data_IF_960665284501
#
_entry.id   IF_960665284501
#
_cell.length_a   1.000
_cell.length_b   1.000
_cell.length_c   1.000
_cell.angle_alpha   90.00
_cell.angle_beta   90.00
_cell.angle_gamma   90.00
#
_symmetry.space_group_name_H-M   'P 1'
#
loop_
_entity.id
_entity.type
_entity.pdbx_description
1 polymer ?
#
# COMPACT_ATOMS: atom_id res chain seq x y z
N UNK A 1 -28.80 -8.32 -7.64
CA UNK A 1 -27.83 -9.34 -7.88
C UNK A 1 -26.43 -8.90 -7.99
N UNK A 2 -26.29 -10.21 -6.78
CA UNK A 2 -25.01 -10.01 -5.69
C UNK A 2 -23.67 -10.30 -6.74
N UNK A 3 -22.71 -9.79 -7.03
CA UNK A 3 -21.44 -9.61 -7.62
C UNK A 3 -20.85 -11.12 -6.85
N UNK A 4 -21.01 -12.06 -6.91
CA UNK A 4 -19.69 -12.93 -6.38
C UNK A 4 -18.62 -13.10 -7.48
N UNK A 5 -17.81 -12.80 -6.53
CA UNK A 5 -16.66 -13.04 -7.47
C UNK A 5 -16.50 -14.44 -8.27
N UNK A 6 -16.12 -14.99 -9.31
CA UNK A 6 -15.71 -16.15 -9.36
C UNK A 6 -14.74 -16.75 -9.74
N UNK A 7 -13.50 -17.17 -9.16
CA UNK A 7 -12.80 -17.73 -9.03
C UNK A 7 -11.85 -17.59 -8.36
N UNK A 8 -11.76 -17.53 -6.45
CA UNK A 8 -11.13 -17.93 -5.54
C UNK A 8 -10.20 -18.99 -6.01
N UNK A 9 -9.70 -19.26 -6.81
CA UNK A 9 -8.66 -20.51 -6.87
C UNK A 9 -8.22 -20.88 -4.96
N UNK A 10 -8.74 -21.98 -4.97
CA UNK A 10 -7.87 -22.26 -3.39
C UNK A 10 -6.28 -22.00 -3.32
N UNK A 11 -5.86 -21.08 -3.12
CA UNK A 11 -4.39 -20.63 -2.85
C UNK A 11 -4.05 -21.87 -2.07
N UNK A 12 -3.62 -23.18 -2.50
CA UNK A 12 -2.53 -24.08 -1.34
C UNK A 12 -1.96 -23.40 -0.65
N UNK A 13 -2.11 -23.25 0.40
CA UNK A 13 -1.32 -21.95 1.68
C UNK A 13 -0.19 -22.83 1.50
N UNK A 14 0.64 -22.20 1.16
CA UNK A 14 2.32 -22.19 1.24
C UNK A 14 1.95 -22.52 2.86
N UNK A 15 2.54 -23.25 3.50
CA UNK A 15 2.87 -23.64 5.46
C UNK A 15 3.74 -22.04 5.24
N UNK A 16 3.00 -21.63 6.48
CA UNK A 16 3.95 -20.19 7.33
C UNK A 16 4.94 -21.06 7.86
N UNK A 17 6.36 -20.15 7.56
CA UNK A 17 7.46 -20.18 8.09
C UNK A 17 7.22 -19.61 9.65
N UNK A 18 6.79 -20.42 11.09
CA UNK A 18 6.80 -20.73 12.38
C UNK A 18 8.02 -20.76 12.91
N UNK A 19 8.75 -20.91 12.22
CA UNK A 19 10.11 -20.62 12.75
C UNK A 19 11.13 -19.50 12.31
N UNK A 20 10.50 -18.16 12.01
CA UNK A 20 10.82 -17.09 11.89
C UNK A 20 9.88 -16.38 12.30
N UNK A 21 10.17 -15.24 13.20
CA UNK A 21 8.98 -13.92 13.60
C UNK A 21 10.01 -12.62 13.53
N UNK A 22 8.72 -11.68 12.86
CA UNK A 22 9.23 -10.50 12.76
C UNK A 22 8.59 -10.15 13.72
N UNK A 23 9.42 -8.38 14.12
CA UNK A 23 9.27 -7.68 15.41
C UNK A 23 9.55 -6.48 15.23
N UNK A 24 8.43 -6.07 15.79
CA UNK A 24 8.52 -4.47 15.60
C UNK A 24 8.83 -3.52 16.36
N UNK A 25 10.33 -3.10 16.36
CA UNK A 25 11.06 -2.62 17.58
C UNK A 25 10.78 -1.26 17.92
N UNK A 26 9.86 -0.46 17.30
CA UNK A 26 9.61 0.55 17.69
C UNK A 26 8.11 0.66 19.31
N UNK A 27 7.33 -0.69 18.84
CA UNK A 27 6.23 -0.98 19.62
C UNK A 27 6.97 -2.05 20.57
N UNK A 28 8.09 -2.55 20.27
CA UNK A 28 8.34 -2.94 22.07
C UNK A 28 9.06 -1.71 23.24
N UNK A 29 9.73 -1.12 22.18
CA UNK A 29 10.27 0.26 23.08
C UNK A 29 9.17 1.07 23.78
N UNK A 30 7.81 1.04 23.32
CA UNK A 30 6.60 2.03 23.81
C UNK A 30 6.21 1.05 24.88
N UNK A 31 6.49 -0.63 24.73
CA UNK A 31 5.69 -1.73 25.86
C UNK A 31 6.19 -1.91 27.11
N UNK A 32 7.96 -1.51 26.73
CA UNK A 32 8.79 -1.66 27.77
C UNK A 32 8.26 -0.35 28.74
N UNK A 33 8.39 0.74 27.79
CA UNK A 33 8.51 2.43 28.76
C UNK A 33 6.69 2.12 29.54
N UNK A 34 5.62 1.55 29.36
CA UNK A 34 4.56 1.55 29.75
C UNK A 34 4.24 0.08 31.03
N UNK A 35 5.69 -0.64 31.01
CA UNK A 35 5.31 -1.35 32.09
C UNK A 35 6.31 -1.01 33.06
N UNK A 36 6.86 0.87 33.01
CA UNK A 36 7.36 1.80 33.96
C UNK A 36 8.90 1.64 33.76
N UNK A 37 9.48 0.92 32.97
CA UNK A 37 10.76 0.70 32.31
C UNK A 37 11.17 2.23 32.30
N UNK A 38 12.33 2.62 32.96
CA UNK A 38 13.60 3.84 33.13
C UNK A 38 13.60 3.85 31.20
N UNK A 39 12.86 5.30 30.39
CA UNK A 39 13.14 5.24 28.82
C UNK A 39 15.32 5.12 28.36
N UNK A 40 16.01 5.09 29.61
CA UNK A 40 17.26 4.89 29.46
C UNK A 40 17.99 4.34 27.86
N UNK A 41 17.03 3.07 27.73
CA UNK A 41 17.85 3.08 26.06
C UNK A 41 16.60 1.92 25.11
N UNK A 42 15.89 2.66 24.14
CA UNK A 42 15.18 2.56 23.22
C UNK A 42 16.07 1.13 22.47
N UNK A 43 17.27 0.79 22.34
CA UNK A 43 17.77 -0.42 22.09
C UNK A 43 17.36 -1.63 23.03
N UNK A 44 17.41 -1.41 24.57
CA UNK A 44 17.84 -2.03 25.57
C UNK A 44 16.21 -3.43 25.50
N UNK A 45 14.45 -2.34 25.36
CA UNK A 45 13.78 -2.84 24.90
C UNK A 45 14.24 -4.12 24.12
N UNK A 46 14.53 -3.54 22.76
CA UNK A 46 14.58 -3.97 21.05
C UNK A 46 15.11 -5.66 21.84
N UNK A 47 16.83 -5.52 22.17
CA UNK A 47 17.69 -6.37 22.63
C UNK A 47 16.75 -7.21 23.67
N UNK A 48 16.32 -6.90 24.94
CA UNK A 48 15.52 -8.19 25.31
C UNK A 48 14.53 -8.81 24.84
N UNK A 49 13.78 -7.71 23.86
CA UNK A 49 12.09 -8.90 23.04
C UNK A 49 12.98 -9.55 21.79
N UNK A 50 14.02 -9.15 21.41
CA UNK A 50 15.16 -9.81 20.44
C UNK A 50 15.35 -11.30 20.71
N UNK A 51 15.63 -11.39 22.22
CA UNK A 51 16.67 -11.96 23.14
C UNK A 51 15.26 -13.25 23.36
N UNK A 52 14.16 -12.71 23.56
CA UNK A 52 13.46 -13.27 24.18
C UNK A 52 12.26 -14.40 23.39
N UNK A 53 12.52 -13.99 22.14
CA UNK A 53 12.21 -14.43 20.99
C UNK A 53 12.59 -15.71 20.53
N UNK A 54 14.12 -14.99 20.05
CA UNK A 54 15.24 -15.90 20.35
C UNK A 54 15.01 -16.79 20.86
N UNK A 55 15.23 -17.08 22.16
CA UNK A 55 15.40 -17.80 23.16
C UNK A 55 13.77 -18.98 22.52
N UNK A 56 12.88 -18.57 22.32
CA UNK A 56 12.07 -19.44 21.82
C UNK A 56 12.08 -20.54 20.53
N UNK A 57 13.13 -20.64 19.98
CA UNK A 57 13.78 -20.99 19.14
C UNK A 57 13.43 -20.08 17.82
N UNK A 58 12.91 -19.14 17.74
CA UNK A 58 12.95 -18.09 16.78
C UNK A 58 14.11 -17.66 15.74
N UNK A 59 14.03 -17.28 14.41
CA UNK A 59 15.13 -16.43 14.04
C UNK A 59 14.39 -14.93 13.36
N UNK A 60 14.88 -13.85 14.07
CA UNK A 60 14.12 -12.55 14.27
C UNK A 60 14.75 -12.06 13.17
N UNK A 61 13.79 -11.42 12.65
CA UNK A 61 13.26 -10.08 11.77
C UNK A 61 12.91 -8.50 12.46
N UNK A 62 14.13 -8.17 12.83
CA UNK A 62 13.28 -6.92 13.49
C UNK A 62 13.38 -5.58 12.24
N UNK A 63 12.00 -5.49 12.30
CA UNK A 63 11.86 -4.24 11.78
C UNK A 63 11.78 -3.00 12.52
N UNK A 64 12.38 -1.85 12.41
CA UNK A 64 12.83 -0.56 13.51
C UNK A 64 13.54 0.42 12.94
N UNK A 65 12.35 2.03 13.34
CA UNK A 65 13.25 2.89 13.08
C UNK A 65 14.46 3.54 13.35
N UNK A 66 15.73 3.67 12.47
CA UNK A 66 17.06 4.61 12.93
C UNK A 66 16.63 5.61 14.07
N UNK A 67 17.24 5.69 15.08
CA UNK A 67 17.45 6.63 16.04
C UNK A 67 17.55 8.25 15.61
N UNK A 68 17.05 9.41 15.48
CA UNK A 68 17.53 9.97 14.77
C UNK A 68 18.49 10.89 15.20
N UNK A 69 18.65 10.59 16.68
CA UNK A 69 19.34 11.50 17.70
C UNK A 69 20.80 11.36 17.66
N UNK A 70 21.39 10.19 17.16
CA UNK A 70 22.79 9.74 17.27
C UNK A 70 23.23 9.42 15.56
N UNK A 71 23.95 9.82 14.74
CA UNK A 71 24.67 9.43 13.37
C UNK A 71 25.48 7.82 13.40
N UNK A 72 24.91 7.32 14.12
CA UNK A 72 25.04 5.76 14.31
C UNK A 72 24.05 4.46 14.60
N UNK A 73 22.89 5.13 14.91
CA UNK A 73 21.77 4.21 15.70
C UNK A 73 21.53 3.09 15.60
N UNK A 74 21.40 2.55 14.04
CA UNK A 74 21.17 0.83 13.71
C UNK A 74 22.38 0.53 13.73
N UNK A 75 24.04 0.97 13.53
CA UNK A 75 25.04 0.50 13.87
C UNK A 75 25.40 -0.13 14.65
N UNK A 76 25.00 0.07 15.81
CA UNK A 76 24.97 -0.56 17.66
C UNK A 76 24.44 -1.75 17.36
N UNK A 77 23.48 -1.88 17.11
CA UNK A 77 22.73 -3.74 16.83
C UNK A 77 23.76 -4.53 16.04
N UNK A 78 24.29 -3.73 15.04
CA UNK A 78 24.96 -4.60 13.86
C UNK A 78 26.45 -4.85 14.26
N UNK A 79 26.87 -3.06 14.72
CA UNK A 79 28.34 -3.46 14.36
C UNK A 79 29.49 -2.57 16.18
N UNK A 80 28.51 -2.75 16.91
CA UNK A 80 28.99 -2.19 18.34
C UNK A 80 30.18 -3.34 18.33
N UNK A 81 31.68 -3.14 18.95
CA UNK A 81 32.79 -3.88 19.56
C UNK A 81 32.40 -4.38 20.66
N UNK A 82 32.71 -5.84 20.75
CA UNK A 82 32.50 -6.36 22.01
C UNK A 82 31.93 -6.46 23.60
N UNK A 83 30.55 -5.65 23.23
CA UNK A 83 29.37 -5.89 23.65
C UNK A 83 28.86 -7.11 23.82
N UNK A 84 28.97 -8.25 24.39
CA UNK A 84 27.84 -9.41 23.95
C UNK A 84 26.71 -8.94 24.44
N UNK A 85 25.74 -8.48 23.63
CA UNK A 85 24.44 -8.27 23.83
C UNK A 85 23.82 -9.65 23.80
N UNK A 86 24.61 -10.87 24.36
CA UNK A 86 23.72 -12.28 24.39
C UNK A 86 22.55 -12.18 23.24
N UNK A 87 22.98 -11.39 21.76
CA UNK A 87 21.68 -11.65 21.00
C UNK A 87 22.86 -12.72 19.80
N UNK A 88 22.08 -13.60 19.35
CA UNK A 88 22.62 -14.77 18.08
C UNK A 88 22.50 -13.68 17.17
N UNK A 89 23.46 -12.68 16.68
CA UNK A 89 23.26 -11.98 15.11
C UNK A 89 22.99 -13.42 13.86
N UNK A 90 23.38 -14.29 14.09
CA UNK A 90 22.91 -15.31 12.75
C UNK A 90 21.73 -15.53 12.82
N UNK A 91 20.55 -15.37 13.60
CA UNK A 91 19.38 -15.53 13.88
C UNK A 91 18.44 -14.42 13.61
N UNK A 92 19.11 -13.34 13.59
CA UNK A 92 19.12 -11.66 13.23
C UNK A 92 19.12 -10.56 11.82
N UNK A 93 17.87 -10.77 11.20
CA UNK A 93 17.90 -10.01 9.93
C UNK A 93 17.30 -8.26 11.02
N UNK A 94 17.83 -7.07 10.51
CA UNK A 94 17.49 -5.79 10.43
C UNK A 94 17.12 -5.26 9.16
N UNK A 95 15.41 -4.98 9.30
CA UNK A 95 15.00 -4.32 7.93
C UNK A 95 14.74 -2.81 8.72
N UNK A 96 15.13 -1.43 8.05
CA UNK A 96 14.92 -0.44 8.54
C UNK A 96 13.53 -0.14 7.97
N UNK A 97 13.26 0.52 8.99
CA UNK A 97 11.99 0.86 8.53
C UNK A 97 11.45 2.24 7.79
N UNK A 98 11.49 2.51 6.62
CA UNK A 98 10.84 3.73 5.86
C UNK A 98 9.69 4.83 6.22
N UNK A 99 8.93 4.03 6.91
CA UNK A 99 7.69 4.72 7.00
C UNK A 99 7.05 5.08 8.26
N UNK A 100 6.46 5.75 9.00
CA UNK A 100 5.64 6.10 10.30
C UNK A 100 5.07 5.65 10.88
N UNK A 101 4.07 4.37 9.68
CA UNK A 101 3.45 4.07 10.14
C UNK A 101 2.73 2.64 10.77
N UNK A 102 3.74 2.16 11.36
CA UNK A 102 3.62 1.02 12.31
C UNK A 102 3.60 -0.31 12.03
N UNK A 103 3.20 -0.21 10.19
CA UNK A 103 3.02 -1.28 9.84
C UNK A 103 3.64 -1.71 8.28
N UNK A 104 5.31 -1.47 8.67
CA UNK A 104 6.34 -1.99 8.11
C UNK A 104 6.30 -3.77 8.80
N UNK A 105 6.13 -3.96 9.90
CA UNK A 105 6.49 -5.32 10.40
C UNK A 105 5.61 -6.51 9.93
N UNK A 106 3.99 -6.19 9.47
CA UNK A 106 2.86 -6.62 9.39
C UNK A 106 3.55 -6.86 7.24
N UNK A 107 4.06 -5.72 6.68
CA UNK A 107 4.48 -6.29 5.31
C UNK A 107 5.47 -7.48 5.44
N UNK A 108 6.73 -6.85 5.97
CA UNK A 108 8.12 -8.02 6.50
C UNK A 108 7.30 -9.56 6.70
N UNK A 109 6.20 -9.59 7.60
CA UNK A 109 5.65 -10.30 7.72
C UNK A 109 4.91 -11.49 6.61
N UNK A 110 3.74 -10.77 5.81
CA UNK A 110 3.26 -11.14 4.75
C UNK A 110 4.85 -11.75 4.08
N UNK A 111 5.62 -10.67 3.50
CA UNK A 111 6.72 -11.55 2.49
C UNK A 111 7.60 -12.68 2.95
N UNK A 112 7.67 -12.95 4.37
CA UNK A 112 8.22 -13.94 4.84
C UNK A 112 7.46 -14.75 5.14
N UNK A 113 5.96 -14.51 4.73
CA UNK A 113 4.53 -16.01 5.59
C UNK A 113 5.02 -15.88 7.16
N UNK A 114 5.59 -15.17 7.81
CA UNK A 114 6.02 -15.66 9.20
C UNK A 114 5.16 -15.39 10.55
N UNK A 115 4.85 -15.61 12.08
CA UNK A 115 4.60 -14.81 12.47
C UNK A 115 5.18 -13.38 12.85
N UNK A 116 4.00 -12.50 13.72
CA UNK A 116 4.99 -11.36 13.96
C UNK A 116 4.47 -10.73 15.44
N UNK A 117 5.56 -10.04 16.03
CA UNK A 117 5.56 -9.46 17.15
C UNK A 117 4.94 -8.05 17.05
N UNK A 118 3.63 -8.11 17.34
CA UNK A 118 3.40 -6.25 17.87
C UNK A 118 1.71 -6.57 18.71
N UNK A 119 1.79 -5.60 19.28
CA UNK A 119 0.38 -5.18 20.59
C UNK A 119 -0.48 -4.16 20.03
N UNK A 120 -0.14 -3.75 18.87
CA UNK A 120 -0.83 -3.26 17.69
C UNK A 120 -2.13 -3.90 17.41
N UNK A 121 -3.44 -3.00 17.47
CA UNK A 121 -4.94 -3.66 17.43
C UNK A 121 -5.72 -3.73 16.15
N UNK A 122 -5.17 -5.29 15.21
CA UNK A 122 -5.40 -5.17 13.58
C UNK A 122 -6.96 -6.09 13.73
N UNK A 123 -7.90 -5.99 14.43
CA UNK A 123 -9.39 -6.44 14.06
C UNK A 123 -10.16 -5.81 14.05
N UNK A 124 -11.27 -6.26 13.62
CA UNK A 124 -12.70 -5.45 12.57
C UNK A 124 -12.63 -3.94 13.25
N UNK A 125 -12.66 -2.97 12.45
CA UNK A 125 -12.57 -1.80 12.67
C UNK A 125 -11.89 -0.70 12.91
N UNK A 126 -10.65 -1.72 13.04
CA UNK A 126 -9.41 -0.93 13.27
C UNK A 126 -8.78 0.09 11.67
N UNK A 127 -8.66 1.77 11.77
CA UNK A 127 -8.13 2.22 11.24
C UNK A 127 -6.59 1.98 10.86
N UNK A 128 -6.14 1.58 11.27
CA UNK A 128 -4.64 1.19 11.10
C UNK A 128 -4.55 0.28 9.37
N UNK A 129 -5.21 -0.95 9.75
CA UNK A 129 -5.86 -1.80 8.34
C UNK A 129 -5.95 -1.24 7.60
N UNK A 130 -6.35 0.05 6.97
CA UNK A 130 -7.06 0.38 6.17
C UNK A 130 -5.89 1.47 5.10
N UNK A 131 -4.90 1.73 6.15
CA UNK A 131 -3.95 2.50 5.21
C UNK A 131 -2.72 1.33 4.87
N UNK A 132 -2.72 0.23 5.32
CA UNK A 132 -2.17 -1.10 4.20
C UNK A 132 -2.58 -1.22 2.90
N UNK A 133 -1.65 -2.21 1.73
CA UNK A 133 -2.09 -1.84 0.39
C UNK A 133 -2.79 -3.12 0.81
N UNK A 134 -3.78 -3.32 -0.53
CA UNK A 134 -5.00 -4.55 -0.19
C UNK A 134 -4.25 -5.78 0.50
N UNK A 135 -2.94 -6.40 -0.56
CA UNK A 135 -2.66 -7.80 -0.52
C UNK A 135 -1.94 -7.62 1.39
N UNK A 136 -1.01 -7.08 1.65
CA UNK A 136 -1.12 -7.36 3.03
C UNK A 136 -1.96 -6.95 4.04
N UNK A 137 -3.43 -6.10 3.66
CA UNK A 137 -4.37 -6.00 4.58
C UNK A 137 -5.19 -7.46 4.64
N UNK A 138 -5.21 -7.83 3.11
CA UNK A 138 -5.96 -9.06 2.84
C UNK A 138 -5.85 -10.79 3.58
N UNK A 139 -4.26 -10.34 3.81
CA UNK A 139 -3.30 -11.56 4.39
C UNK A 139 -3.46 -11.37 6.12
N UNK A 140 -3.25 -9.78 6.27
CA UNK A 140 -3.47 -9.57 7.89
C UNK A 140 -4.66 -9.40 8.58
N UNK A 141 -6.22 -9.41 7.32
CA UNK A 141 -7.49 -9.99 8.16
C UNK A 141 -7.72 -11.22 8.36
N UNK A 142 -7.25 -12.21 7.06
CA UNK A 142 -7.04 -13.78 7.20
C UNK A 142 -6.07 -14.50 8.74
N UNK A 143 -4.94 -14.12 8.54
CA UNK A 143 -4.10 -14.55 9.48
C UNK A 143 -3.66 -13.92 10.82
N UNK A 144 -3.91 -12.67 10.79
CA UNK A 144 -3.22 -12.10 12.62
C UNK A 144 -4.06 -13.31 13.43
N UNK A 145 -4.70 -13.71 13.84
CA UNK A 145 -5.43 -14.76 14.50
C UNK A 145 -4.26 -15.93 15.26
N UNK A 146 -3.95 -16.20 14.16
CA UNK A 146 -2.99 -17.32 13.93
C UNK A 146 -1.40 -17.28 13.81
N UNK A 147 -1.36 -15.87 13.71
CA UNK A 147 0.47 -15.57 13.46
C UNK A 147 1.19 -14.17 14.31
N UNK A 148 -0.22 -13.30 15.06
CA UNK A 148 0.19 -11.94 16.03
C UNK A 148 0.54 -12.73 16.93
N UNK A 149 2.15 -12.45 17.46
CA UNK A 149 2.61 -12.56 18.66
C UNK A 149 1.97 -11.65 19.27
N UNK A 150 1.41 -11.30 20.66
CA UNK A 150 1.05 -10.39 21.52
C UNK A 150 2.79 -10.43 22.64
N UNK A 151 2.63 -9.47 23.59
CA UNK A 151 3.39 -9.29 24.36
C UNK A 151 3.77 -8.33 25.27
N UNK A 152 4.02 -8.59 26.15
CA UNK A 152 4.12 -7.65 27.40
C UNK A 152 5.46 -7.54 28.10
N UNK A 153 6.29 -6.80 29.03
CA UNK A 153 7.20 -6.54 29.90
C UNK A 153 6.71 -6.93 31.50
N UNK A 154 7.39 -7.79 31.93
CA UNK A 154 6.79 -7.72 33.41
C UNK A 154 7.51 -7.02 34.64
N UNK A 155 7.08 -7.24 35.58
CA UNK A 155 8.03 -6.02 36.88
C UNK A 155 9.46 -6.25 37.00
N UNK A 156 10.21 -7.19 36.09
CA UNK A 156 11.90 -7.37 35.47
C UNK A 156 11.68 -6.58 34.82
N UNK A 157 11.27 -6.32 34.24
CA UNK A 157 11.54 -5.61 32.61
C UNK A 157 11.54 -6.93 31.45
N UNK A 158 11.43 -8.27 32.19
CA UNK A 158 11.57 -9.25 31.21
C UNK A 158 10.79 -9.07 29.99
N UNK A 159 11.09 -9.52 28.67
CA UNK A 159 10.44 -9.73 27.60
C UNK A 159 9.24 -10.88 27.93
N UNK A 160 7.66 -10.97 28.05
CA UNK A 160 6.77 -12.09 27.92
C UNK A 160 5.82 -12.19 26.75
N UNK A 161 6.01 -13.26 25.76
CA UNK A 161 5.40 -13.20 24.38
C UNK A 161 4.05 -14.08 24.72
N UNK A 162 3.03 -13.96 24.35
CA UNK A 162 1.67 -14.79 24.33
C UNK A 162 1.69 -15.22 22.93
N UNK A 163 1.82 -16.74 22.58
CA UNK A 163 2.07 -17.15 21.09
C UNK A 163 0.87 -17.31 21.18
N UNK A 164 0.34 -17.30 19.74
CA UNK A 164 -1.16 -17.85 19.70
C UNK A 164 -0.78 -19.11 19.31
N UNK A 165 -1.76 -20.04 19.52
CA UNK A 165 -1.91 -21.96 19.90
C UNK A 165 -1.26 -22.31 18.36
N UNK A 166 -1.61 -22.11 17.17
CA UNK A 166 -0.58 -22.64 16.19
C UNK A 166 0.67 -22.61 16.68
N UNK A 167 1.31 -21.25 16.52
CA UNK A 167 2.58 -21.10 16.59
C UNK A 167 3.39 -22.14 17.83
N UNK A 168 2.86 -21.91 19.28
CA UNK A 168 2.92 -22.53 20.03
C UNK A 168 3.39 -24.08 20.38
N UNK A 169 1.86 -24.52 19.29
CA UNK A 169 2.11 -25.58 18.44
C UNK A 169 3.57 -26.31 18.03
N UNK A 170 4.08 -25.51 16.80
CA UNK A 170 5.10 -25.50 15.79
C UNK A 170 5.96 -25.41 16.90
N UNK A 171 6.16 -24.98 17.64
CA UNK A 171 7.85 -24.64 18.98
C UNK A 171 8.13 -25.96 19.82
N UNK A 172 7.01 -26.79 19.48
CA UNK A 172 7.37 -28.23 20.96
C UNK A 172 7.02 -27.15 22.20
N UNK A 173 6.01 -25.77 22.19
CA UNK A 173 5.79 -25.14 23.62
C UNK A 173 4.19 -25.35 24.12
N UNK A 174 4.61 -26.63 24.83
CA UNK A 174 2.96 -26.87 25.88
C UNK A 174 2.63 -25.96 26.57
N UNK A 175 1.78 -24.82 25.91
CA UNK A 175 1.75 -23.60 27.10
C UNK A 175 0.63 -24.72 28.26
N UNK A 176 0.75 -24.20 29.65
CA UNK A 176 -0.05 -25.00 30.78
C UNK A 176 -1.32 -24.48 30.21
N UNK A 177 -2.29 -25.27 30.24
CA UNK A 177 -3.77 -24.58 29.88
C UNK A 177 -4.10 -23.12 30.84
N UNK A 178 -4.34 -22.58 29.61
CA UNK A 178 -4.32 -20.93 30.19
C UNK A 178 -5.30 -21.23 31.32
N UNK A 179 -4.98 -21.08 32.41
CA UNK A 179 -6.21 -21.30 33.69
C UNK A 179 -7.14 -20.28 33.33
N UNK A 180 -8.39 -20.82 33.07
CA UNK A 180 -9.24 -20.32 32.21
C UNK A 180 -9.40 -18.68 33.30
N UNK A 181 -9.04 -17.93 32.44
CA UNK A 181 -9.26 -16.41 33.27
C UNK A 181 -10.86 -16.20 32.71
N UNK A 182 -11.55 -16.35 33.98
CA UNK A 182 -13.22 -16.30 34.09
C UNK A 182 -13.04 -14.92 33.05
N UNK A 183 -13.46 -15.49 31.87
CA UNK A 183 -14.13 -14.36 31.09
C UNK A 183 -15.14 -13.44 31.89
N UNK A 184 -15.07 -12.08 31.89
CA UNK A 184 -15.96 -11.23 32.80
C UNK A 184 -17.71 -12.03 31.55
N UNK A 185 -18.49 -12.22 33.11
CA UNK A 185 -19.85 -12.85 31.90
C UNK A 185 -20.32 -12.30 31.75
N UNK A 186 -20.48 -12.38 29.75
CA UNK A 186 -20.56 -11.39 28.84
C UNK A 186 -22.61 -10.98 29.25
N UNK A 187 -22.77 -10.02 29.65
CA UNK A 187 -24.05 -9.60 29.99
C UNK A 187 -24.92 -10.68 29.32
N UNK A 188 -26.49 -10.83 29.97
CA UNK A 188 -27.27 -11.30 29.33
C UNK A 188 -27.43 -11.05 28.40
N UNK A 189 -28.06 -11.23 26.70
CA UNK A 189 -28.43 -11.18 25.44
C UNK A 189 -29.60 -9.92 25.57
N UNK A 190 -29.24 -9.11 25.07
CA UNK A 190 -30.57 -8.41 24.69
C UNK A 190 -31.79 -8.91 24.58
N UNK A 191 -32.72 -9.06 24.65
CA UNK A 191 -33.97 -9.78 24.38
C UNK A 191 -34.28 -9.74 23.26
N UNK A 192 -34.99 -10.61 22.07
CA UNK A 192 -34.75 -10.03 20.83
C UNK A 192 -35.57 -9.71 19.94
N UNK A 193 -35.61 -8.51 18.91
CA UNK A 193 -36.75 -7.62 19.22
C UNK A 193 -37.68 -8.08 18.40
N UNK A 194 -38.93 -7.78 18.42
CA UNK A 194 -40.27 -8.55 17.80
C UNK A 194 -40.16 -8.57 15.83
N UNK A 195 -40.15 -9.63 15.28
CA UNK A 195 -40.36 -9.99 13.85
C UNK A 195 -41.15 -8.67 13.10
N UNK A 196 -40.42 -8.66 12.41
CA UNK A 196 -41.24 -7.75 11.63
C UNK A 196 -42.46 -8.16 10.64
N UNK A 197 -43.36 -7.29 10.35
CA UNK A 197 -44.70 -8.10 9.96
C UNK A 197 -44.24 -8.62 8.12
N UNK A 198 -44.00 -9.77 8.16
CA UNK A 198 -43.99 -10.34 7.03
C UNK A 198 -45.15 -9.55 5.57
N UNK A 199 -44.08 -9.07 4.76
CA UNK A 199 -44.99 -8.97 3.75
C UNK A 199 -44.69 -9.82 2.58
N UNK A 200 -45.93 -10.39 1.67
CA UNK A 200 -45.57 -11.46 0.99
C UNK A 200 -44.77 -10.46 -0.20
N UNK A 201 -43.98 -11.10 -0.50
CA UNK A 201 -42.94 -11.46 -1.76
C UNK A 201 -43.46 -11.76 -3.37
N UNK A 202 -44.09 -11.55 -4.16
CA UNK A 202 -44.19 -12.34 -5.22
C UNK A 202 -43.53 -13.13 -5.96
N UNK A 203 -43.70 -14.28 -6.36
CA UNK A 203 -42.08 -15.32 -7.45
C UNK A 203 -41.81 -14.76 -7.85
N UNK A 204 -40.28 -14.71 -8.11
CA UNK A 204 -39.02 -14.10 -9.24
C UNK A 204 -39.20 -15.32 -9.75
N UNK A 205 -39.47 -14.91 -10.89
CA UNK A 205 -38.99 -16.07 -12.65
C UNK A 205 -37.89 -16.00 -12.26
N UNK A 206 -37.42 -17.70 -12.55
CA UNK A 206 -35.70 -17.97 -12.84
C UNK A 206 -35.97 -17.57 -14.02
N UNK A 207 -34.50 -16.97 -14.82
CA UNK A 207 -33.89 -16.74 -15.84
C UNK A 207 -32.69 -16.97 -15.99
N UNK A 208 -32.58 -18.52 -16.55
CA UNK A 208 -31.20 -19.35 -16.69
C UNK A 208 -30.65 -18.55 -17.57
N UNK A 209 -29.28 -17.78 -17.22
CA UNK A 209 -28.30 -17.16 -17.67
C UNK A 209 -27.75 -18.52 -18.24
N UNK A 210 -27.25 -18.04 -20.18
CA UNK A 210 -26.64 -19.09 -20.66
C UNK A 210 -25.23 -19.14 -20.46
N UNK A 211 -24.13 -20.46 -20.66
CA UNK A 211 -22.90 -20.49 -20.41
C UNK A 211 -21.98 -19.61 -21.22
N UNK A 212 -21.25 -19.18 -20.26
CA UNK A 212 -19.79 -18.45 -21.28
C UNK A 212 -19.06 -19.29 -21.88
N UNK A 213 -18.23 -18.35 -22.86
CA UNK A 213 -17.79 -19.02 -23.87
C UNK A 213 -16.36 -19.90 -23.37
N UNK A 214 -15.90 -20.97 -23.82
CA UNK A 214 -14.47 -21.04 -23.43
C UNK A 214 -13.06 -19.87 -23.29
N UNK A 215 -13.05 -20.17 -22.23
CA UNK A 215 -11.52 -19.01 -22.08
C UNK A 215 -10.06 -19.88 -22.94
N UNK A 216 -9.60 -19.20 -23.98
CA UNK A 216 -8.43 -19.49 -24.52
C UNK A 216 -7.15 -19.75 -23.47
N UNK A 217 -6.51 -20.98 -23.95
CA UNK A 217 -4.87 -21.09 -23.14
C UNK A 217 -4.10 -19.94 -23.13
N UNK A 218 -3.71 -19.79 -21.76
CA UNK A 218 -2.57 -18.88 -21.43
C UNK A 218 -1.20 -19.20 -22.42
N UNK A 219 -1.21 -18.41 -23.50
CA UNK A 219 0.05 -18.17 -24.31
C UNK A 219 1.50 -17.69 -23.28
N UNK A 220 2.84 -18.70 -23.21
CA UNK A 220 3.82 -18.79 -22.97
C UNK A 220 4.36 -17.09 -23.55
N UNK A 221 4.26 -15.89 -22.10
CA UNK A 221 5.01 -14.42 -22.51
C UNK A 221 6.59 -14.57 -21.97
N UNK A 222 6.95 -14.25 -23.03
CA UNK A 222 8.16 -14.64 -23.17
C UNK A 222 9.27 -13.47 -22.18
N UNK A 223 9.95 -13.44 -21.24
CA UNK A 223 10.71 -12.66 -20.60
C UNK A 223 11.03 -11.42 -21.09
N UNK A 224 10.73 -10.14 -20.93
CA UNK A 224 11.41 -9.66 -21.75
C UNK A 224 12.74 -8.31 -20.88
N UNK A 225 13.96 -7.65 -21.55
CA UNK A 225 14.74 -7.23 -20.46
C UNK A 225 14.60 -6.18 -20.34
N UNK A 226 15.19 -5.50 -18.62
CA UNK A 226 14.68 -4.45 -18.08
C UNK A 226 14.66 -2.81 -18.96
N UNK A 227 13.69 -3.03 -19.81
CA UNK A 227 13.77 -1.48 -20.37
C UNK A 227 14.40 -0.30 -18.86
N UNK A 228 14.84 0.72 -19.74
CA UNK A 228 15.43 1.91 -19.67
C UNK A 228 14.92 2.92 -18.70
N UNK A 229 14.70 3.29 -17.49
CA UNK A 229 14.02 3.89 -16.21
C UNK A 229 13.16 4.81 -17.09
N UNK A 230 12.08 4.68 -17.00
CA UNK A 230 10.50 5.22 -17.61
C UNK A 230 11.35 7.21 -17.16
N UNK A 231 11.05 8.29 -18.48
CA UNK A 231 11.80 9.38 -17.76
C UNK A 231 10.41 9.95 -17.67
N UNK A 232 10.14 10.87 -16.47
CA UNK A 232 9.53 11.33 -16.03
C UNK A 232 9.72 12.58 -15.87
N UNK A 233 9.21 14.05 -16.47
CA UNK A 233 9.50 15.72 -16.41
C UNK A 233 8.74 15.74 -14.85
N UNK A 234 9.01 16.79 -14.05
CA UNK A 234 8.15 17.23 -12.90
C UNK A 234 7.74 18.41 -13.33
N UNK A 235 6.85 19.01 -13.26
CA UNK A 235 6.30 20.30 -13.37
C UNK A 235 5.83 21.34 -12.05
N UNK A 236 6.22 22.32 -12.30
CA UNK A 236 6.27 23.49 -11.11
C UNK A 236 5.49 24.20 -11.38
N UNK A 237 4.12 23.58 -10.96
CA UNK A 237 2.78 25.15 -11.12
C UNK A 237 2.43 25.34 -9.58
N UNK A 238 2.64 26.44 -9.34
CA UNK A 238 1.88 26.94 -8.25
C UNK A 238 1.59 26.04 -7.14
N UNK A 239 1.60 25.50 -6.18
CA UNK A 239 0.87 24.74 -5.14
C UNK A 239 0.82 23.25 -5.67
N UNK A 240 1.13 22.83 -6.83
CA UNK A 240 0.79 21.58 -7.74
C UNK A 240 2.05 20.79 -8.06
N UNK A 241 2.09 19.97 -7.36
CA UNK A 241 3.26 19.06 -7.89
C UNK A 241 2.67 18.00 -9.15
N UNK A 242 3.31 17.63 -10.21
CA UNK A 242 2.69 17.09 -11.12
C UNK A 242 3.99 16.33 -12.09
N UNK A 243 3.67 15.38 -13.14
CA UNK A 243 4.34 14.78 -14.07
C UNK A 243 3.80 14.64 -14.79
N UNK A 244 4.74 14.54 -16.63
CA UNK A 244 4.23 13.43 -17.48
C UNK A 244 4.87 11.99 -17.40
N UNK A 245 4.25 10.67 -17.51
CA UNK A 245 4.86 9.19 -17.23
C UNK A 245 4.13 9.03 -18.95
N UNK A 246 5.59 8.32 -19.65
CA UNK A 246 5.39 6.99 -20.24
C UNK A 246 5.28 5.94 -20.12
N UNK A 247 4.09 5.60 -19.70
CA UNK A 247 3.91 4.05 -19.56
C UNK A 247 3.88 2.90 -20.53
N UNK A 248 4.38 2.13 -20.96
CA UNK A 248 4.43 1.07 -21.50
C UNK A 248 3.66 -0.91 -21.56
N UNK A 249 2.59 -0.55 -22.11
CA UNK A 249 1.80 -1.75 -22.01
C UNK A 249 1.65 -2.66 -23.26
N UNK A 250 2.45 -3.78 -23.25
CA UNK A 250 2.69 -4.67 -24.34
C UNK A 250 3.17 -4.15 -25.52
N UNK A 251 2.72 -3.54 -26.82
CA UNK A 251 2.99 -2.74 -27.34
C UNK A 251 2.74 -1.33 -27.74
N UNK A 252 1.30 -1.29 -26.62
CA UNK A 252 0.94 0.35 -26.55
C UNK A 252 2.21 1.41 -25.89
N UNK A 253 1.96 2.65 -26.52
CA UNK A 253 2.80 3.71 -25.21
C UNK A 253 1.76 4.53 -24.84
N UNK A 254 1.35 4.48 -23.76
CA UNK A 254 0.89 5.90 -23.20
C UNK A 254 1.22 6.71 -22.46
N UNK A 255 0.73 7.92 -22.35
CA UNK A 255 1.34 9.24 -21.37
C UNK A 255 0.29 9.67 -20.38
N UNK A 256 0.87 9.65 -19.33
CA UNK A 256 -0.19 9.77 -18.38
C UNK A 256 0.24 11.21 -17.87
N UNK A 257 -0.95 12.14 -17.79
CA UNK A 257 -0.64 13.15 -16.50
C UNK A 257 -0.76 12.55 -15.22
N UNK A 258 0.51 12.44 -14.14
CA UNK A 258 0.03 12.15 -12.51
C UNK A 258 0.53 13.48 -11.89
N UNK A 259 -0.22 13.89 -11.15
CA UNK A 259 -0.82 14.94 -9.63
C UNK A 259 -0.92 14.32 -8.23
N UNK A 260 -0.03 15.17 -7.64
CA UNK A 260 0.19 14.74 -6.46
C UNK A 260 -1.08 15.90 -5.68
N UNK A 261 -1.30 15.28 -4.51
CA UNK A 261 -2.03 16.24 -3.80
C UNK A 261 -1.74 15.87 -2.62
N UNK A 262 -0.45 16.78 -1.76
CA UNK A 262 -0.09 16.96 -0.21
C UNK A 262 -1.63 17.53 0.20
N UNK A 263 -1.63 19.25 0.31
CA UNK A 263 -2.84 19.80 0.66
C UNK A 263 -4.18 19.75 -0.26
N UNK A 264 -5.67 18.82 0.45
CA UNK A 264 -6.49 19.07 -0.44
C UNK A 264 -7.05 20.33 -0.68
N UNK A 265 -6.65 21.39 0.60
CA UNK A 265 -7.66 22.76 1.05
C UNK A 265 -6.21 23.88 -0.20
N UNK A 266 -5.40 23.76 -0.59
CA UNK A 266 -4.79 24.06 -1.69
C UNK A 266 -5.06 24.51 -2.95
N UNK A 267 -5.24 25.79 -3.42
CA UNK A 267 -4.78 25.96 -4.69
C UNK A 267 -6.31 25.48 -5.65
N UNK A 268 -5.81 24.51 -6.78
CA UNK A 268 -6.82 24.17 -7.91
C UNK A 268 -7.39 22.82 -7.22
N UNK A 269 -6.99 22.14 -6.25
CA UNK A 269 -7.43 21.07 -5.31
C UNK A 269 -8.81 21.32 -5.09
N UNK A 270 -9.39 22.47 -4.44
CA UNK A 270 -10.88 22.72 -4.22
C UNK A 270 -11.17 22.91 -5.04
N UNK A 271 -11.67 22.94 -6.50
CA UNK A 271 -12.03 22.41 -7.84
C UNK A 271 -12.41 21.28 -8.47
N UNK A 272 -11.04 20.20 -7.96
CA UNK A 272 -10.85 19.55 -8.98
C UNK A 272 -12.06 18.50 -9.40
N UNK A 273 -12.39 18.02 -8.44
CA UNK A 273 -13.82 16.99 -8.46
C UNK A 273 -15.16 18.12 -9.60
N UNK A 274 -15.41 19.42 -9.13
CA UNK A 274 -16.22 19.60 -9.86
C UNK A 274 -16.05 20.16 -11.23
N UNK A 275 -14.78 20.70 -11.70
CA UNK A 275 -13.77 20.81 -12.71
C UNK A 275 -13.86 19.98 -13.95
N UNK A 276 -13.51 18.43 -13.26
CA UNK A 276 -13.73 17.00 -13.66
C UNK A 276 -14.88 16.86 -14.49
N UNK A 277 -16.17 16.90 -13.77
CA UNK A 277 -17.11 16.61 -14.24
C UNK A 277 -17.91 17.48 -15.49
N UNK A 278 -17.47 18.68 -14.95
CA UNK A 278 -18.41 19.99 -15.61
C UNK A 278 -17.58 20.14 -17.33
N UNK A 279 -16.26 19.31 -17.20
CA UNK A 279 -15.07 19.52 -18.56
C UNK A 279 -15.46 18.56 -19.34
N UNK A 280 -15.84 17.42 -18.28
CA UNK A 280 -16.32 16.01 -19.15
C UNK A 280 -17.83 16.05 -19.62
N UNK A 281 -18.31 17.10 -19.48
CA UNK A 281 -19.68 17.01 -19.69
C UNK A 281 -20.66 15.38 -19.20
N UNK A 282 -20.24 14.96 -18.28
CA UNK A 282 -20.69 13.64 -18.17
C UNK A 282 -21.14 13.56 -16.66
N UNK A 283 -22.42 12.63 -16.25
CA UNK A 283 -22.52 11.90 -15.44
C UNK A 283 -21.30 11.51 -14.49
N UNK A 284 -21.58 11.07 -12.72
CA UNK A 284 -20.32 10.46 -11.82
C UNK A 284 -20.30 9.24 -12.37
N UNK A 285 -20.80 8.47 -13.12
CA UNK A 285 -20.61 7.44 -13.55
C UNK A 285 -19.77 6.84 -14.48
N UNK A 286 -19.68 7.82 -15.60
CA UNK A 286 -18.52 7.94 -16.01
C UNK A 286 -17.11 7.58 -16.02
N UNK A 287 -16.93 8.14 -14.44
CA UNK A 287 -16.07 7.93 -14.54
C UNK A 287 -15.39 6.35 -13.38
N UNK A 288 -14.26 5.51 -14.27
CA UNK A 288 -13.82 4.36 -13.49
C UNK A 288 -12.76 4.66 -12.74
N UNK A 289 -12.60 4.21 -11.21
CA UNK A 289 -11.56 4.01 -10.60
C UNK A 289 -10.66 3.10 -9.87
N UNK A 290 -9.28 3.19 -10.47
CA UNK A 290 -8.67 1.73 -10.04
C UNK A 290 -7.28 2.02 -8.79
N UNK A 291 -7.55 1.95 -7.77
CA UNK A 291 -6.96 1.81 -6.50
C UNK A 291 -5.68 1.07 -6.03
N UNK A 292 -4.05 1.17 -6.95
CA UNK A 292 -3.00 0.49 -6.91
C UNK A 292 -3.43 -1.12 -7.72
N UNK A 293 -4.37 -1.16 -8.43
CA UNK A 293 -3.98 -2.32 -8.83
C UNK A 293 -3.09 -2.77 -10.39
N UNK A 294 -2.54 -1.19 -10.29
CA UNK A 294 -1.87 -1.34 -12.13
C UNK A 294 -0.43 -1.77 -11.93
N UNK A 295 0.02 -2.77 -11.75
CA UNK A 295 1.62 -3.05 -11.09
C UNK A 295 2.58 -2.47 -12.46
N UNK A 296 2.24 -2.29 -14.01
CA UNK A 296 3.08 -1.72 -14.73
C UNK A 296 2.80 -0.28 -14.56
N UNK A 297 2.07 0.17 -14.08
CA UNK A 297 2.30 1.71 -13.82
C UNK A 297 2.67 2.20 -12.43
N UNK A 298 2.99 1.04 -11.67
CA UNK A 298 3.04 1.13 -10.38
C UNK A 298 4.74 1.06 -10.10
N UNK A 299 5.52 -0.06 -11.12
CA UNK A 299 6.55 -0.36 -11.63
C UNK A 299 7.37 1.62 -12.04
N UNK A 300 6.79 1.92 -13.30
CA UNK A 300 7.11 3.01 -13.64
C UNK A 300 7.28 4.21 -12.79
N UNK A 301 6.42 4.18 -12.05
CA UNK A 301 6.36 5.21 -11.26
C UNK A 301 7.38 5.40 -10.00
N UNK A 302 7.72 4.03 -9.63
CA UNK A 302 8.67 3.34 -8.73
C UNK A 302 10.28 4.00 -9.90
N UNK A 303 10.37 3.29 -11.01
CA UNK A 303 11.34 3.60 -11.81
C UNK A 303 11.68 5.68 -11.78
N UNK A 304 10.33 6.38 -11.98
CA UNK A 304 11.09 7.65 -11.94
C UNK A 304 11.31 8.06 -10.78
N UNK A 305 11.47 7.73 -9.70
CA UNK A 305 11.81 8.33 -8.71
C UNK A 305 11.09 9.25 -7.33
N UNK A 306 11.98 9.82 -6.57
CA UNK A 306 10.88 10.57 -5.83
C UNK A 306 10.06 10.10 -5.26
N UNK A 307 9.33 11.23 -4.56
CA UNK A 307 8.07 10.59 -4.20
C UNK A 307 6.97 10.11 -4.45
N UNK A 308 6.65 9.87 -5.86
CA UNK A 308 6.05 9.13 -6.48
C UNK A 308 6.35 7.35 -6.22
N UNK A 309 7.22 7.58 -6.09
CA UNK A 309 7.59 6.06 -5.80
C UNK A 309 7.02 5.61 -4.58
N UNK A 310 6.95 6.26 -3.30
CA UNK A 310 6.56 5.96 -2.19
C UNK A 310 4.99 5.79 -1.68
N UNK A 311 4.61 6.73 -2.64
CA UNK A 311 2.85 7.17 -2.22
C UNK A 311 1.85 5.82 -2.66
N UNK A 312 0.83 5.71 -2.30
CA UNK A 312 0.01 5.11 -3.24
C UNK A 312 -0.85 5.94 -4.75
N UNK A 313 -0.95 5.04 -5.87
CA UNK A 313 -2.01 5.64 -6.48
C UNK A 313 -3.28 5.18 -6.93
N UNK A 314 -3.83 6.11 -7.40
CA UNK A 314 -5.39 6.17 -8.03
C UNK A 314 -5.38 6.63 -9.46
N UNK A 315 -6.05 5.81 -10.55
CA UNK A 315 -5.90 5.82 -11.35
C UNK A 315 -7.17 6.02 -12.28
N UNK A 316 -7.54 7.09 -12.98
CA UNK A 316 -9.07 7.22 -13.28
C UNK A 316 -9.13 7.33 -14.50
N UNK A 317 -9.87 6.17 -14.89
CA UNK A 317 -10.44 6.41 -16.46
C UNK A 317 -11.84 7.11 -16.84
N UNK A 318 -12.25 7.46 -17.75
CA UNK A 318 -13.09 8.15 -18.48
C UNK A 318 -13.64 7.03 -19.52
N UNK A 319 -14.87 6.97 -18.79
CA UNK A 319 -15.73 5.15 -19.46
C UNK A 319 -16.33 5.17 -20.49
N UNK A 320 -17.21 7.01 -20.78
CA UNK A 320 -18.06 7.09 -21.96
C UNK A 320 -17.99 8.53 -21.96
N UNK A 321 -18.71 8.83 -23.12
CA UNK A 321 -18.75 10.01 -23.98
C UNK A 321 -17.73 10.78 -24.42
N UNK A 322 -17.66 11.92 -25.29
CA UNK A 322 -16.50 12.58 -26.24
C UNK A 322 -15.16 12.15 -25.37
N UNK A 323 -15.14 12.31 -24.01
CA UNK A 323 -13.87 11.80 -23.52
C UNK A 323 -13.20 10.53 -23.21
N UNK A 324 -13.84 9.61 -23.60
CA UNK A 324 -13.96 8.04 -23.13
C UNK A 324 -12.61 7.59 -23.58
N UNK A 325 -11.84 6.91 -22.50
CA UNK A 325 -10.38 6.77 -22.58
C UNK A 325 -9.73 7.59 -22.65
N UNK A 326 -10.08 8.72 -21.96
CA UNK A 326 -9.01 9.67 -21.07
C UNK A 326 -8.38 8.96 -19.66
N UNK A 327 -7.29 9.02 -19.63
CA UNK A 327 -6.86 8.92 -18.22
C UNK A 327 -5.83 9.90 -17.21
N UNK A 328 -5.46 9.47 -16.20
CA UNK A 328 -5.29 10.37 -15.40
C UNK A 328 -4.77 9.53 -14.14
N UNK A 329 -3.73 10.29 -12.76
CA UNK A 329 -3.44 9.50 -11.89
C UNK A 329 -3.30 10.36 -10.82
N UNK A 330 -3.25 10.05 -10.00
CA UNK A 330 -3.58 11.00 -8.36
C UNK A 330 -2.74 10.16 -7.17
N UNK A 331 -2.12 10.66 -7.13
CA UNK A 331 -0.94 10.82 -5.61
C UNK A 331 -0.92 11.26 -4.42
N UNK A 332 -1.30 10.56 -3.33
CA UNK A 332 -1.34 10.81 -2.33
C UNK A 332 -1.61 10.00 -0.73
N UNK A 333 -1.05 10.38 0.47
CA UNK A 333 -1.27 9.75 1.83
C UNK A 333 -2.34 8.88 1.55
N UNK A 334 -3.79 9.48 1.49
CA UNK A 334 -5.27 8.83 1.51
C UNK A 334 -6.01 8.75 -0.07
N UNK A 335 -6.89 7.82 0.09
CA UNK A 335 -7.91 7.76 -1.06
C UNK A 335 -8.71 8.90 -1.35
N UNK A 336 -8.92 10.06 -0.43
CA UNK A 336 -9.41 11.50 -0.77
C UNK A 336 -8.39 12.19 -1.29
N UNK A 337 -7.21 12.26 -0.75
CA UNK A 337 -6.05 13.11 -1.87
C UNK A 337 -5.54 12.73 -2.65
N UNK A 338 -5.60 10.96 -3.54
CA UNK A 338 -5.91 10.72 -4.64
C UNK A 338 -6.85 11.08 -5.73
N UNK A 339 -8.04 10.89 -4.88
CA UNK A 339 -9.24 11.42 -6.06
C UNK A 339 -8.90 12.14 -6.28
N UNK A 340 -8.66 13.59 -5.59
CA UNK A 340 -8.51 15.10 -6.00
C UNK A 340 -7.70 14.94 -6.87
N UNK A 341 -6.12 14.85 -6.32
CA UNK A 341 -4.80 14.75 -7.63
C UNK A 341 -5.77 14.12 -8.77
N UNK A 342 -5.79 13.09 -8.90
CA UNK A 342 -6.41 12.08 -10.52
C UNK A 342 -7.28 13.03 -11.04
N UNK A 343 -8.60 13.42 -10.18
CA UNK A 343 -9.52 14.66 -11.23
C UNK A 343 -9.01 15.84 -11.37
N UNK A 344 -8.01 16.74 -10.70
CA UNK A 344 -7.12 17.72 -11.21
C UNK A 344 -6.20 17.10 -12.36
N UNK A 345 -5.61 16.18 -12.48
CA UNK A 345 -4.77 15.70 -13.43
C UNK A 345 -6.01 15.19 -14.64
N UNK A 346 -7.33 14.73 -14.81
CA UNK A 346 -7.88 14.75 -15.25
C UNK A 346 -8.69 15.67 -16.18
N UNK A 347 -8.83 16.41 -15.27
CA UNK A 347 -9.74 17.86 -15.84
C UNK A 347 -8.63 18.67 -16.71
N UNK A 348 -7.00 18.87 -16.19
CA UNK A 348 -5.90 19.04 -17.31
C UNK A 348 -5.60 18.28 -18.83
N UNK A 349 -6.01 16.92 -18.31
CA UNK A 349 -5.98 16.35 -19.57
C UNK A 349 -7.14 16.41 -20.20
N UNK A 350 -8.67 17.25 -20.01
CA UNK A 350 -9.66 17.40 -20.90
C UNK A 350 -9.41 18.56 -21.60
N UNK A 351 -8.72 19.80 -20.71
CA UNK A 351 -8.45 20.87 -21.24
C UNK A 351 -7.21 20.71 -22.47
N UNK A 352 -6.29 20.07 -22.42
CA UNK A 352 -5.45 19.58 -23.24
C UNK A 352 -6.02 18.72 -24.86
N UNK A 353 -6.86 18.16 -24.28
CA UNK A 353 -7.60 17.19 -25.90
C UNK A 353 -8.32 18.07 -26.39
N UNK A 354 -8.94 19.31 -25.41
CA UNK A 354 -10.08 20.16 -25.90
C UNK A 354 -9.38 21.66 -27.12
N UNK A 355 -8.74 22.04 -26.42
CA UNK A 355 -6.94 22.85 -27.26
C UNK A 355 -7.98 23.03 -28.62
N UNK A 356 -7.19 21.53 -29.32
CA UNK A 356 -7.51 21.15 -30.62
C UNK A 356 -8.34 21.25 -30.93
N UNK A 357 -9.77 21.69 -30.23
CA UNK A 357 -11.45 22.18 -30.75
C UNK A 357 -11.69 23.24 -29.91
N UNK A 358 -11.34 24.16 -30.82
CA UNK A 358 -11.58 25.80 -31.08
C UNK A 358 -12.12 26.19 -29.41
N UNK A 359 -12.53 25.71 -28.29
CA UNK A 359 -12.74 26.45 -27.27
C UNK A 359 -12.16 26.77 -26.17
N UNK A 360 -12.51 27.83 -25.62
CA UNK A 360 -11.82 28.59 -24.30
C UNK A 360 -12.64 28.35 -23.37
N UNK A 361 -11.28 27.62 -22.26
CA UNK A 361 -11.63 26.97 -20.83
C UNK A 361 -12.08 28.42 -20.27
N UNK A 362 -13.44 27.93 -19.56
CA UNK A 362 -13.83 29.29 -18.30
C UNK A 362 -12.66 29.85 -17.62
N UNK A 363 -12.65 30.77 -17.51
CA UNK A 363 -11.48 31.58 -16.48
C UNK A 363 -11.55 31.28 -15.83
N UNK A 364 -12.82 30.75 -14.82
CA UNK A 364 -12.37 30.12 -13.81
C UNK A 364 -11.45 28.94 -13.06
N UNK A 365 -11.01 28.57 -14.37
CA UNK A 365 -10.16 27.30 -15.01
C UNK A 365 -8.59 27.48 -14.87
N UNK A 366 -8.23 29.07 -14.96
CA UNK A 366 -7.06 29.18 -15.47
C UNK A 366 -5.79 28.84 -14.99
N UNK A 367 -6.10 28.07 -13.46
CA UNK A 367 -4.83 27.34 -12.84
C UNK A 367 -4.82 25.98 -13.64
N UNK A 368 -6.41 25.26 -14.06
CA UNK A 368 -6.20 24.07 -14.54
C UNK A 368 -5.66 24.05 -15.59
N UNK A 369 -5.39 25.50 -16.58
CA UNK A 369 -4.93 25.44 -18.28
C UNK A 369 -3.62 25.87 -17.75
N UNK A 370 -3.28 26.60 -17.21
CA UNK A 370 -1.73 26.48 -16.49
C UNK A 370 -1.05 24.94 -16.49
N UNK A 371 -1.69 24.22 -15.59
CA UNK A 371 -1.22 23.06 -15.45
C UNK A 371 -1.03 22.37 -16.96
N UNK A 372 -2.49 22.26 -17.92
CA UNK A 372 -2.60 21.76 -19.09
C UNK A 372 -1.38 22.10 -19.93
N UNK A 373 -1.03 23.26 -19.97
CA UNK A 373 -0.24 24.02 -21.15
C UNK A 373 1.46 23.47 -20.27
N UNK A 374 1.74 23.43 -19.04
CA UNK A 374 2.95 22.87 -18.44
C UNK A 374 2.83 21.10 -18.76
N UNK A 375 2.62 20.52 -18.86
CA UNK A 375 1.64 18.97 -18.93
C UNK A 375 2.29 18.97 -20.67
N UNK A 376 1.47 19.98 -21.75
CA UNK A 376 2.12 19.58 -22.71
C UNK A 376 3.36 19.73 -23.30
N UNK A 377 4.56 21.23 -22.63
CA UNK A 377 5.74 21.37 -22.68
C UNK A 377 6.20 20.11 -22.16
N UNK A 378 5.72 19.71 -21.20
CA UNK A 378 6.84 18.33 -20.86
C UNK A 378 6.69 17.28 -22.07
N UNK A 379 5.47 16.55 -22.01
CA UNK A 379 5.01 15.82 -23.34
C UNK A 379 5.67 16.07 -24.44
N UNK A 380 6.35 16.89 -25.12
CA UNK A 380 6.61 17.64 -26.44
C UNK A 380 8.20 17.55 -26.15
N UNK A 381 8.74 17.81 -24.78
CA UNK A 381 10.04 17.43 -24.18
C UNK A 381 9.87 16.12 -24.37
N UNK A 382 9.39 15.24 -23.70
CA UNK A 382 9.69 13.67 -23.46
C UNK A 382 9.35 13.33 -25.29
N UNK A 383 8.62 13.35 -25.66
CA UNK A 383 9.07 13.17 -27.34
C UNK A 383 10.36 13.25 -27.92
N UNK A 384 10.85 14.47 -27.49
CA UNK A 384 12.19 14.90 -28.14
C UNK A 384 13.13 14.05 -28.01
N UNK A 385 13.06 13.70 -26.25
CA UNK A 385 14.11 13.04 -25.69
C UNK A 385 14.15 11.83 -25.97
N UNK A 386 12.87 11.07 -26.64
CA UNK A 386 13.11 9.48 -27.51
C UNK A 386 13.63 9.46 -28.41
N UNK A 387 13.96 10.76 -29.67
CA UNK A 387 14.48 10.84 -30.99
C UNK A 387 15.68 10.64 -30.91
N UNK A 388 16.53 11.42 -30.21
CA UNK A 388 17.91 11.63 -29.83
C UNK A 388 18.88 10.61 -29.72
N UNK A 389 18.25 9.47 -29.20
CA UNK A 389 18.89 8.76 -28.32
C UNK A 389 18.78 7.30 -29.42
N UNK A 390 18.31 7.40 -30.68
CA UNK A 390 18.10 6.63 -31.78
C UNK A 390 19.17 6.39 -32.58
N UNK A 391 20.15 7.66 -32.88
CA UNK A 391 21.05 8.36 -33.94
C UNK A 391 22.59 8.19 -33.54
N UNK A 392 22.83 7.69 -32.38
CA UNK A 392 24.65 7.77 -31.90
C UNK A 392 25.16 6.16 -31.70
N UNK A 393 24.87 5.36 -32.85
CA UNK A 393 25.77 4.11 -33.50
C UNK A 393 26.91 4.75 -33.97
N UNK A 394 27.75 4.99 -33.31
CA UNK A 394 28.67 5.47 -34.30
C UNK A 394 29.24 3.89 -35.25
N UNK A 395 29.67 3.90 -36.12
CA UNK A 395 30.28 2.60 -37.28
C UNK A 395 31.20 2.54 -37.01
N UNK A 396 31.83 0.91 -36.10
CA UNK A 396 32.90 1.34 -35.77
C UNK A 396 33.60 1.29 -36.86
N UNK A 397 34.78 2.15 -37.11
CA UNK A 397 36.31 2.40 -37.16
C UNK A 397 36.88 1.18 -37.04
N UNK A 398 36.81 -0.03 -38.02
CA UNK A 398 38.08 -1.00 -38.04
C UNK A 398 39.51 -0.07 -38.47
#
# INVERSE_FOLDING_TARGET
GGWAPSGARAMDREPYNYGICAIDGDDAALALRAAGGEPADWQEAVVRAVRGLQALGFNVILHAREPRSSGSGTSLLLGGQDGDLGLDRRRLLCVRSTGEDGLGVVRVAEEYGCPFASNARFGKGHEIAWTLPWRPREWLRRSWRELQVRYHFDEACAFVPRLPPVVARHLGIHEPPEAAVPMPATPPPPPPPPPPPTSALPPAREVVPPPPPPNPAPQPVAATAPAKPAAGIVLGVEGVEACVLAVKRGARLEHLLCTRCDDPASGPFKLSSSAALELLSVGGDALREEDGADTVLGSTLAASGCAWALEHFLLVTVSSGRHAGLRAVGIGSNLKKRRRAAHLGLAATVVLHAEGQAGQAPAAYASISELARAAQLAHDELLRGAGSSAGHLQPNQQ
#
